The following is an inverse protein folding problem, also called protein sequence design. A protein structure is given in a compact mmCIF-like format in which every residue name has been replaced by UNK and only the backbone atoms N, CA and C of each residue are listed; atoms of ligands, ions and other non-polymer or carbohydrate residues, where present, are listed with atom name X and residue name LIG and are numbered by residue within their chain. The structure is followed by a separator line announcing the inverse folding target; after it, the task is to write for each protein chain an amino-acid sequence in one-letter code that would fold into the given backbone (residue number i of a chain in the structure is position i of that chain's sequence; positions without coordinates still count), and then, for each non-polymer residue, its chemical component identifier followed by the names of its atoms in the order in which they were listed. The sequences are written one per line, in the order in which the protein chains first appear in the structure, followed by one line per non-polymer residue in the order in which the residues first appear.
data_IF_514509973619
#
_entry.id   IF_514509973619
#
_cell.length_a   1.000
_cell.length_b   1.000
_cell.length_c   1.000
_cell.angle_alpha   90.00
_cell.angle_beta   90.00
_cell.angle_gamma   90.00
#
_symmetry.space_group_name_H-M   'P 1'
#
loop_
_entity.id
_entity.type
_entity.pdbx_description
1 polymer ?
#
# COMPACT_ATOMS: atom_id res chain seq x y z
N UNK A 1 7.78 12.92 -19.98
CA UNK A 1 8.07 11.04 -19.80
C UNK A 1 9.52 11.15 -18.52
N UNK A 2 9.51 10.49 -17.30
CA UNK A 2 10.74 10.10 -16.73
C UNK A 2 12.04 10.28 -16.83
N UNK A 3 12.87 10.98 -15.89
CA UNK A 3 14.66 11.16 -17.07
C UNK A 3 14.60 9.69 -16.39
N UNK A 4 15.77 9.51 -17.47
CA UNK A 4 16.35 8.14 -17.38
C UNK A 4 17.83 8.31 -16.34
N UNK A 5 18.27 9.55 -16.03
CA UNK A 5 19.29 9.91 -15.10
C UNK A 5 18.33 9.52 -13.51
N UNK A 6 17.15 10.21 -13.38
CA UNK A 6 16.67 10.02 -12.53
C UNK A 6 15.96 8.53 -11.62
N UNK A 7 15.53 7.92 -12.86
CA UNK A 7 15.69 6.62 -12.95
C UNK A 7 16.88 5.66 -12.15
N UNK A 8 17.93 6.11 -12.69
CA UNK A 8 19.34 5.15 -12.38
C UNK A 8 19.87 5.62 -10.61
N UNK A 9 19.48 6.96 -10.45
CA UNK A 9 20.01 7.66 -9.10
C UNK A 9 18.66 6.47 -8.00
N UNK A 10 17.42 6.28 -8.42
CA UNK A 10 16.45 5.83 -7.42
C UNK A 10 17.01 4.26 -7.50
N UNK A 11 17.20 3.71 -8.34
CA UNK A 11 17.68 2.02 -8.56
C UNK A 11 18.82 1.87 -8.01
N UNK A 12 20.11 3.18 -7.40
CA UNK A 12 21.31 2.80 -6.55
C UNK A 12 20.86 3.33 -5.10
N UNK A 13 19.55 3.58 -4.62
CA UNK A 13 18.92 3.70 -3.30
C UNK A 13 19.00 2.16 -2.64
N UNK A 14 19.28 2.27 -1.28
CA UNK A 14 18.90 1.33 -0.58
C UNK A 14 17.20 1.05 -0.15
N UNK A 15 17.01 -0.50 0.26
CA UNK A 15 15.65 -0.55 0.40
C UNK A 15 14.93 0.00 1.18
N UNK A 16 15.47 0.59 2.23
CA UNK A 16 14.61 1.29 3.11
C UNK A 16 14.48 3.22 2.36
N UNK A 17 15.61 3.56 1.63
CA UNK A 17 15.26 4.81 1.45
C UNK A 17 14.04 4.64 0.07
N UNK A 18 14.22 3.96 -0.94
CA UNK A 18 12.81 3.64 -2.11
C UNK A 18 11.80 3.79 -1.13
N UNK A 19 11.57 2.69 -0.04
CA UNK A 19 10.30 2.82 0.57
C UNK A 19 9.50 3.95 1.34
N UNK A 20 10.93 4.80 2.00
CA UNK A 20 10.75 6.12 2.46
C UNK A 20 10.14 7.02 1.09
N UNK A 21 11.11 7.66 0.16
CA UNK A 21 10.88 8.32 -1.33
C UNK A 21 9.22 7.75 -1.78
N UNK A 22 8.43 6.60 -1.50
CA UNK A 22 7.43 6.25 -2.10
C UNK A 22 6.53 7.10 -0.97
N UNK A 23 6.53 6.38 -0.07
CA UNK A 23 5.85 6.91 0.82
C UNK A 23 5.51 8.47 1.07
N UNK A 24 7.12 9.11 0.84
CA UNK A 24 7.17 10.47 0.81
C UNK A 24 6.27 11.19 -0.48
N UNK A 25 6.41 10.77 -1.76
CA UNK A 25 6.23 11.18 -2.79
C UNK A 25 4.43 10.58 -2.76
N UNK A 26 3.28 9.25 -2.23
CA UNK A 26 2.28 8.98 -2.16
C UNK A 26 1.67 9.92 -1.36
N UNK A 27 2.22 10.87 -0.34
CA UNK A 27 1.95 10.82 0.82
C UNK A 27 1.64 12.48 0.13
N UNK A 28 2.24 13.30 -0.77
CA UNK A 28 2.33 14.25 -1.12
C UNK A 28 0.91 14.28 -2.50
N UNK A 29 0.99 13.54 -3.27
CA UNK A 29 -0.14 13.01 -4.19
C UNK A 29 -1.33 13.02 -3.39
N UNK A 30 -1.62 12.45 -2.15
CA UNK A 30 -2.41 12.31 -1.60
C UNK A 30 -3.24 13.28 -1.16
N UNK A 31 -2.44 14.36 -0.76
CA UNK A 31 -2.80 16.07 -0.20
C UNK A 31 -2.67 16.96 -1.18
N UNK A 32 -2.30 16.40 -2.28
CA UNK A 32 -2.74 17.55 -3.32
C UNK A 32 -4.60 16.93 -4.07
N UNK A 33 -5.01 15.64 -4.03
CA UNK A 33 -6.24 14.76 -4.43
C UNK A 33 -7.31 15.66 -2.64
N UNK A 34 -7.12 16.58 -2.31
CA UNK A 34 -8.18 17.05 -1.49
C UNK A 34 -9.79 16.27 -1.25
N UNK A 35 -9.67 16.06 -2.61
CA UNK A 35 -11.40 15.38 -3.80
C UNK A 35 -11.33 13.98 -3.90
N UNK A 36 -10.85 13.14 -2.93
CA UNK A 36 -10.91 11.87 -3.57
C UNK A 36 -12.00 11.28 -3.52
N UNK A 37 -13.39 11.93 -2.08
CA UNK A 37 -14.35 11.26 -2.74
C UNK A 37 -14.93 12.67 -2.99
N UNK A 38 -15.52 12.25 -4.42
CA UNK A 38 -16.21 13.21 -5.29
C UNK A 38 -17.95 12.95 -4.42
N UNK A 39 -18.68 14.62 -4.36
CA UNK A 39 -20.07 14.67 -4.14
C UNK A 39 -20.38 14.11 -4.92
N UNK A 40 -21.37 13.34 -4.85
CA UNK A 40 -22.44 12.38 -5.66
C UNK A 40 -22.01 10.82 -5.97
N UNK A 41 -20.83 10.43 -6.13
CA UNK A 41 -20.35 9.38 -6.40
C UNK A 41 -20.81 8.12 -5.18
N UNK A 42 -21.66 6.86 -5.69
CA UNK A 42 -21.33 5.89 -5.23
C UNK A 42 -20.21 4.98 -4.44
N UNK A 43 -19.28 5.03 -3.90
CA UNK A 43 -18.65 4.15 -3.23
C UNK A 43 -18.89 2.59 -3.63
N UNK A 44 -18.02 1.65 -3.56
CA UNK A 44 -18.10 0.69 -2.93
C UNK A 44 -18.17 0.70 -1.62
N UNK A 45 -19.55 0.18 -0.59
CA UNK A 45 -19.38 0.36 0.80
C UNK A 45 -18.18 -0.85 0.96
N UNK A 46 -16.94 -1.11 1.43
CA UNK A 46 -16.32 -1.72 1.86
C UNK A 46 -16.99 -2.52 3.25
N UNK A 47 -18.23 -3.14 3.20
CA UNK A 47 -18.19 -4.18 4.01
C UNK A 47 -17.68 -5.31 4.45
N UNK A 48 -17.24 -5.62 5.73
CA UNK A 48 -16.91 -6.97 6.22
C UNK A 48 -17.85 -8.48 5.45
N UNK A 49 -19.14 -8.11 5.41
CA UNK A 49 -20.15 -8.98 4.70
C UNK A 49 -19.09 -9.00 2.98
N UNK A 50 -19.06 -10.51 2.97
CA UNK A 50 -18.69 -11.27 1.91
C UNK A 50 -17.26 -10.42 1.72
N UNK A 51 -16.17 -10.56 3.09
CA UNK A 51 -14.99 -10.59 2.67
C UNK A 51 -14.49 -12.12 3.77
N UNK A 52 -15.38 -13.21 3.30
CA UNK A 52 -14.32 -14.53 3.75
C UNK A 52 -13.33 -14.53 3.41
N UNK A 53 -12.81 -14.37 2.13
CA UNK A 53 -11.59 -14.47 1.39
C UNK A 53 -10.33 -13.86 2.28
N UNK A 54 -10.74 -12.66 2.52
CA UNK A 54 -9.77 -11.77 3.22
C UNK A 54 -9.20 -12.10 4.72
N UNK A 55 -10.60 -12.46 5.02
CA UNK A 55 -10.70 -12.84 6.37
C UNK A 55 -9.52 -14.36 6.66
N UNK A 56 -10.11 -15.05 5.82
CA UNK A 56 -9.62 -16.55 5.84
C UNK A 56 -7.78 -16.25 5.63
N UNK A 57 -7.26 -15.38 4.38
CA UNK A 57 -5.87 -15.06 4.15
C UNK A 57 -5.44 -14.38 5.33
N UNK A 58 -6.06 -13.73 5.99
CA UNK A 58 -5.40 -12.98 6.98
C UNK A 58 -4.99 -14.15 8.66
N UNK A 59 -6.14 -14.84 8.67
CA UNK A 59 -6.12 -15.94 9.63
C UNK A 59 -5.02 -16.74 9.21
N UNK A 60 -4.77 -17.27 8.08
CA UNK A 60 -3.72 -18.21 7.41
C UNK A 60 -2.66 -17.16 7.60
N UNK A 61 -2.02 -16.08 7.27
CA UNK A 61 -0.77 -15.70 7.86
C UNK A 61 -0.63 -15.46 8.99
N UNK A 62 -1.61 -15.27 10.07
CA UNK A 62 -1.47 -15.29 11.09
C UNK A 62 -0.89 -16.66 11.73
N UNK A 63 -1.32 -17.21 11.58
CA UNK A 63 -1.19 -18.93 11.82
C UNK A 63 0.17 -19.33 11.01
N UNK A 64 0.84 -18.96 10.22
CA UNK A 64 2.17 -18.98 9.91
C UNK A 64 3.07 -18.54 9.95
N UNK A 65 2.54 -17.20 11.03
CA UNK A 65 3.73 -16.55 11.75
C UNK A 65 4.04 -17.03 13.55
N UNK A 66 2.64 -17.78 13.70
CA UNK A 66 2.85 -18.18 15.44
C UNK A 66 3.56 -19.47 14.69
N UNK A 67 3.16 -20.17 13.85
CA UNK A 67 3.78 -21.60 13.43
C UNK A 67 5.46 -21.11 13.65
N UNK A 68 6.14 -20.03 12.92
CA UNK A 68 7.47 -19.40 12.41
C UNK A 68 8.43 -18.89 14.28
N UNK A 69 7.34 -18.63 15.05
CA UNK A 69 7.83 -17.97 16.66
C UNK A 69 7.64 -19.03 17.31
N UNK A 70 7.51 -19.66 17.31
CA UNK A 70 7.53 -21.42 18.55
C UNK A 70 8.49 -22.42 17.27
N UNK A 71 8.86 -22.47 16.80
CA UNK A 71 10.58 -22.96 16.51
C UNK A 71 11.84 -22.34 16.61
#
# INVERSE_FOLDING_TARGET
MVSSKLISTLRELSRSDKFYIMQFLISELAQQETELIKPEQAYPVWSPYGADEAADTMLKALQATKAQNHA
#
